data_IF_397853104944
#
_entry.id   IF_397853104944
#
_cell.length_a   1.000
_cell.length_b   1.000
_cell.length_c   1.000
_cell.angle_alpha   90.00
_cell.angle_beta   90.00
_cell.angle_gamma   90.00
#
_symmetry.space_group_name_H-M   'P 1'
#
loop_
_entity.id
_entity.type
_entity.pdbx_description
1 polymer ?
#
# COMPACT_ATOMS: atom_id res chain seq x y z
N UNK A 1 -23.65 9.65 -0.87
CA UNK A 1 -22.34 10.40 -0.84
C UNK A 1 -21.39 9.13 -1.24
N UNK A 2 -21.08 8.04 0.04
CA UNK A 2 -20.12 7.35 -0.17
C UNK A 2 -20.28 6.23 -1.64
N UNK A 3 -21.62 5.51 -1.74
CA UNK A 3 -21.64 5.06 -3.16
C UNK A 3 -20.63 5.71 -4.61
N UNK A 4 -20.42 6.97 -4.48
CA UNK A 4 -20.19 8.09 -6.13
C UNK A 4 -18.80 7.73 -5.80
N UNK A 5 -18.11 7.81 -4.32
CA UNK A 5 -16.75 8.37 -4.12
C UNK A 5 -16.02 7.01 -4.26
N UNK A 6 -16.52 5.98 -3.47
CA UNK A 6 -16.39 4.76 -4.04
C UNK A 6 -16.14 3.98 -5.46
N UNK A 7 -17.35 4.57 -6.14
CA UNK A 7 -17.13 4.20 -7.63
C UNK A 7 -15.82 5.55 -8.26
N UNK A 8 -15.42 6.26 -7.72
CA UNK A 8 -14.52 7.19 -8.56
C UNK A 8 -13.14 6.24 -8.21
N UNK A 9 -12.76 6.17 -6.51
CA UNK A 9 -11.67 5.58 -6.31
C UNK A 9 -11.21 4.32 -7.70
N UNK A 10 -12.27 3.12 -7.46
CA UNK A 10 -12.41 1.98 -7.93
C UNK A 10 -12.33 2.09 -9.66
N UNK A 11 -13.00 3.60 -10.22
CA UNK A 11 -12.66 3.93 -11.57
C UNK A 11 -11.16 4.22 -12.27
N UNK A 12 -10.56 4.88 -10.87
CA UNK A 12 -9.10 5.73 -11.69
C UNK A 12 -8.25 4.37 -10.89
N UNK A 13 -8.37 3.13 -9.94
CA UNK A 13 -7.21 1.89 -10.32
C UNK A 13 -7.61 1.24 -11.65
N UNK A 14 -9.26 0.80 -11.89
CA UNK A 14 -9.06 0.10 -13.38
C UNK A 14 -8.73 0.93 -14.60
N UNK A 15 -8.48 2.70 -14.37
CA UNK A 15 -7.93 3.02 -15.41
C UNK A 15 -6.01 2.74 -15.57
N UNK A 16 -5.49 2.98 -14.22
CA UNK A 16 -4.41 2.57 -13.94
C UNK A 16 -4.35 1.08 -14.58
N UNK A 17 -4.77 -0.03 -13.66
CA UNK A 17 -4.28 -1.14 -14.72
C UNK A 17 -4.84 -0.93 -15.74
N UNK A 18 -5.38 -0.96 -16.66
CA UNK A 18 -5.59 -1.01 -18.18
C UNK A 18 -3.97 0.33 -18.83
N UNK A 19 -3.97 1.46 -18.16
CA UNK A 19 -2.76 1.66 -18.54
C UNK A 19 -1.47 1.06 -18.20
N UNK A 20 -1.21 -0.05 -17.42
CA UNK A 20 -0.27 -0.78 -17.12
C UNK A 20 -0.36 -2.06 -18.07
N UNK A 21 -1.29 -2.24 -18.62
CA UNK A 21 -1.57 -3.50 -19.35
C UNK A 21 -1.60 -4.62 -18.54
N UNK A 22 -2.72 -4.60 -17.15
CA UNK A 22 -3.01 -5.73 -16.83
C UNK A 22 -4.00 -6.31 -17.14
N UNK A 23 -4.08 -7.44 -17.10
CA UNK A 23 -5.29 -8.29 -17.40
C UNK A 23 -6.01 -7.88 -16.11
N UNK A 24 -7.48 -8.02 -16.34
CA UNK A 24 -8.65 -7.46 -15.27
C UNK A 24 -8.65 -8.39 -14.03
N UNK A 25 -8.08 -9.71 -14.08
CA UNK A 25 -7.74 -10.87 -12.94
C UNK A 25 -6.40 -10.80 -11.96
N UNK A 26 -5.76 -10.29 -13.10
CA UNK A 26 -4.17 -10.10 -12.76
C UNK A 26 -4.36 -9.96 -11.17
N UNK A 27 -3.46 -10.44 -10.44
CA UNK A 27 -2.93 -9.70 -9.18
C UNK A 27 -1.68 -8.79 -9.33
N UNK A 28 -1.20 -7.75 -9.22
CA UNK A 28 -0.69 -6.81 -8.60
C UNK A 28 1.02 -7.23 -8.52
N UNK A 29 1.64 -7.64 -9.04
CA UNK A 29 3.40 -8.53 -8.60
C UNK A 29 3.77 -6.99 -7.57
N UNK A 30 5.07 -7.10 -7.67
CA UNK A 30 5.79 -5.68 -6.57
C UNK A 30 5.11 -4.63 -7.25
N UNK A 31 4.34 -3.90 -6.14
CA UNK A 31 3.90 -2.84 -5.82
C UNK A 31 4.89 -1.73 -5.56
N UNK A 32 6.03 -1.76 -5.31
CA UNK A 32 7.14 -0.49 -5.28
C UNK A 32 7.53 -0.49 -6.23
N UNK A 33 8.09 -1.38 -7.24
CA UNK A 33 8.25 -1.19 -8.72
C UNK A 33 7.23 -0.69 -9.64
N UNK A 34 5.75 -0.90 -8.85
CA UNK A 34 5.01 -0.21 -10.03
C UNK A 34 4.97 1.28 -9.75
N UNK A 35 5.14 1.18 -8.56
CA UNK A 35 4.89 2.77 -8.05
C UNK A 35 5.78 3.73 -8.24
N UNK A 36 7.06 3.14 -8.30
CA UNK A 36 8.39 3.85 -8.02
C UNK A 36 8.91 4.09 -9.69
N UNK A 37 8.57 2.90 -10.88
CA UNK A 37 9.45 3.27 -11.85
C UNK A 37 8.32 3.12 -13.02
N UNK A 38 6.59 2.97 -12.74
CA UNK A 38 5.79 3.23 -13.44
C UNK A 38 4.93 4.45 -13.53
N UNK A 39 4.71 4.78 -11.85
CA UNK A 39 4.06 6.13 -11.43
C UNK A 39 5.27 7.40 -11.28
N UNK A 40 6.85 7.47 -11.72
CA UNK A 40 7.84 7.95 -11.23
C UNK A 40 7.31 8.50 -10.02
N UNK A 41 6.68 7.46 -8.67
CA UNK A 41 6.39 8.21 -7.65
C UNK A 41 7.50 8.12 -6.47
N UNK A 42 8.38 8.79 -6.06
CA UNK A 42 9.69 8.03 -4.97
C UNK A 42 8.92 7.73 -4.00
N UNK A 43 9.44 6.59 -3.08
CA UNK A 43 8.64 6.12 -2.04
C UNK A 43 9.95 5.97 -0.97
N UNK A 44 9.74 5.99 0.23
CA UNK A 44 10.35 5.93 1.33
C UNK A 44 9.68 5.11 2.26
N UNK A 45 9.99 4.20 3.22
CA UNK A 45 9.60 3.33 3.98
C UNK A 45 10.40 3.41 5.43
N UNK A 46 9.94 3.82 6.05
CA UNK A 46 10.44 4.37 7.39
C UNK A 46 9.77 3.88 8.99
N UNK A 47 10.12 4.28 9.91
CA UNK A 47 9.73 3.90 11.22
C UNK A 47 9.27 4.99 11.54
N UNK A 48 8.06 4.71 11.61
CA UNK A 48 6.58 5.65 11.69
C UNK A 48 6.38 5.68 13.20
N UNK A 49 5.66 6.40 13.76
CA UNK A 49 4.62 5.78 15.13
C UNK A 49 3.47 5.59 14.72
N UNK A 50 3.21 4.34 15.54
CA UNK A 50 2.46 3.25 15.41
C UNK A 50 1.30 2.90 14.98
N UNK A 51 0.49 4.79 15.09
CA UNK A 51 -0.81 5.24 14.79
C UNK A 51 -0.71 5.68 13.06
N UNK A 52 0.83 6.18 13.02
CA UNK A 52 0.76 6.50 11.61
C UNK A 52 0.86 5.77 10.94
N UNK A 53 0.28 5.28 9.57
CA UNK A 53 0.47 4.15 8.42
C UNK A 53 1.29 5.01 7.33
N UNK A 54 0.88 5.78 7.01
CA UNK A 54 1.39 6.68 5.88
C UNK A 54 1.02 7.80 5.59
N UNK A 55 1.90 8.72 4.46
CA UNK A 55 1.81 9.73 4.12
C UNK A 55 2.10 9.95 2.73
N UNK A 56 1.07 10.65 1.99
CA UNK A 56 1.39 11.52 1.30
C UNK A 56 1.92 13.17 1.01
N UNK A 57 3.00 13.26 1.13
CA UNK A 57 3.59 14.49 0.98
C UNK A 57 3.71 15.38 -0.53
N UNK A 58 3.17 16.45 -0.83
CA UNK A 58 3.34 17.14 -2.04
C UNK A 58 3.76 18.85 -1.82
N UNK A 59 4.15 19.24 -2.48
CA UNK A 59 4.82 20.62 -3.09
C UNK A 59 4.87 20.37 -4.63
N UNK A 60 3.85 21.51 -5.27
CA UNK A 60 4.03 21.58 -6.59
C UNK A 60 3.91 20.65 -7.56
N UNK A 61 4.97 20.03 -8.52
CA UNK A 61 5.41 18.85 -8.93
C UNK A 61 5.89 18.05 -7.99
N UNK A 62 6.43 17.96 -7.11
CA UNK A 62 7.22 16.87 -6.04
C UNK A 62 6.15 16.29 -5.56
N UNK A 63 6.39 15.01 -5.23
CA UNK A 63 5.68 14.35 -4.47
C UNK A 63 6.29 13.12 -4.08
N UNK A 64 5.93 12.60 -2.63
CA UNK A 64 6.64 11.87 -1.75
C UNK A 64 5.71 10.78 -1.08
N UNK A 65 5.78 9.08 -1.25
CA UNK A 65 5.24 8.31 -0.53
C UNK A 65 6.04 7.98 0.47
N UNK A 66 5.22 8.27 2.05
CA UNK A 66 5.85 7.39 2.95
C UNK A 66 5.17 6.17 3.74
N UNK A 67 5.51 4.94 3.65
CA UNK A 67 5.05 3.76 3.78
C UNK A 67 6.03 3.60 5.53
N UNK A 68 4.80 2.99 6.76
CA UNK A 68 5.44 2.92 7.97
C UNK A 68 5.84 1.20 8.01
N UNK A 69 7.18 1.09 7.90
CA UNK A 69 8.01 -0.26 7.81
C UNK A 69 7.70 -0.64 9.05
N UNK A 70 7.42 -0.11 9.67
CA UNK A 70 7.24 -1.32 11.24
C UNK A 70 5.88 -1.91 11.22
N UNK A 71 4.98 -2.15 10.14
CA UNK A 71 3.57 -2.17 9.99
C UNK A 71 3.77 -4.18 9.41
N UNK A 72 2.47 -4.52 9.12
CA UNK A 72 3.04 -5.99 8.78
C UNK A 72 2.78 -5.70 7.31
N UNK A 73 3.57 -6.74 6.47
CA UNK A 73 3.45 -6.33 5.01
C UNK A 73 2.39 -6.34 4.23
N UNK A 74 1.37 -6.95 4.57
CA UNK A 74 0.16 -6.80 3.96
C UNK A 74 -0.58 -5.19 4.20
N UNK A 75 -0.22 -4.89 5.31
CA UNK A 75 -0.67 -3.39 5.82
C UNK A 75 0.28 -2.40 5.04
N UNK A 76 1.21 -2.97 4.82
CA UNK A 76 2.28 -1.59 4.04
C UNK A 76 1.87 -1.38 2.89
N UNK A 77 1.72 -2.97 1.99
CA UNK A 77 1.05 -2.53 0.82
C UNK A 77 -0.18 -1.95 0.52
N UNK A 78 -1.07 -2.61 1.22
CA UNK A 78 -2.65 -1.41 0.87
C UNK A 78 -2.00 0.12 1.57
N UNK A 79 -1.08 0.76 2.51
CA UNK A 79 -0.86 1.91 2.77
C UNK A 79 -0.40 2.13 1.26
N UNK A 80 0.81 1.72 1.06
CA UNK A 80 1.24 2.23 -0.68
C UNK A 80 -0.12 2.01 -1.50
N UNK A 81 -0.55 1.16 -1.74
CA UNK A 81 -1.54 1.55 -2.61
C UNK A 81 -2.39 2.74 -2.62
N UNK A 82 -2.65 2.88 -1.19
CA UNK A 82 -3.78 4.11 -0.67
C UNK A 82 -2.73 5.44 -1.14
N UNK A 83 -1.89 5.61 -0.56
CA UNK A 83 -0.82 6.73 -0.98
C UNK A 83 -1.06 7.03 -2.24
N UNK A 84 -1.00 5.81 -3.14
CA UNK A 84 -0.66 6.37 -4.84
C UNK A 84 -2.19 6.66 -5.05
N UNK A 85 -3.29 6.42 -4.70
CA UNK A 85 -4.77 6.49 -4.63
C UNK A 85 -5.32 8.26 -4.59
N UNK A 86 -4.44 8.78 -3.51
CA UNK A 86 -4.42 9.94 -3.28
C UNK A 86 -3.91 10.84 -4.69
N UNK A 87 -2.71 10.87 -5.33
CA UNK A 87 -2.34 10.91 -5.66
C UNK A 87 -3.06 11.07 -7.37
N UNK A 88 -3.51 9.24 -7.78
CA UNK A 88 -4.41 9.30 -9.16
C UNK A 88 -5.86 10.30 -9.13
N UNK A 89 -6.10 10.17 -7.90
CA UNK A 89 -7.57 10.63 -7.68
C UNK A 89 -7.24 12.31 -7.77
N UNK A 90 -6.56 12.30 -7.92
CA UNK A 90 -5.54 14.50 -7.89
C UNK A 90 -6.36 15.12 -6.46
N UNK A 91 -5.89 14.08 -4.99
CA UNK A 91 -6.29 15.14 -3.79
C UNK A 91 -5.07 15.88 -3.72
N UNK A 92 -5.53 17.07 -3.46
CA UNK A 92 -4.76 18.62 -3.11
C UNK A 92 -3.89 18.37 -2.27
N UNK A 93 -2.63 19.31 -2.74
CA UNK A 93 -1.51 19.05 -2.09
C UNK A 93 -1.28 18.92 -0.50
N UNK A 94 -0.33 18.97 -0.02
CA UNK A 94 -0.01 19.27 1.57
C UNK A 94 0.55 17.81 2.25
N UNK A 95 0.22 17.62 3.82
CA UNK A 95 0.53 16.31 4.12
C UNK A 95 -0.31 15.86 4.86
N UNK A 96 -0.98 15.04 3.99
CA UNK A 96 -1.97 13.69 4.41
C UNK A 96 -1.33 12.72 5.28
N UNK A 97 -1.86 12.46 6.59
CA UNK A 97 -1.08 11.48 7.32
C UNK A 97 -2.36 10.55 7.49
N UNK A 98 -1.90 9.70 7.15
CA UNK A 98 -3.09 8.54 7.31
C UNK A 98 -2.89 7.42 8.42
N UNK A 99 -4.37 7.00 9.27
CA UNK A 99 -4.34 6.73 10.85
C UNK A 99 -4.51 5.15 10.22
N UNK A 100 -4.40 4.03 10.82
CA UNK A 100 -4.95 3.01 10.61
C UNK A 100 -6.50 2.41 10.69
N UNK A 101 -7.20 4.11 11.87
CA UNK A 101 -8.75 4.12 11.86
C UNK A 101 -8.97 4.73 10.25
N UNK A 102 -8.50 5.51 9.63
CA UNK A 102 -8.37 5.91 7.84
C UNK A 102 -8.29 4.91 7.05
N UNK A 103 -7.48 3.72 6.91
CA UNK A 103 -7.17 2.81 6.19
C UNK A 103 -8.32 1.56 6.44
N UNK A 104 -9.04 1.71 7.73
CA UNK A 104 -9.54 0.13 7.81
C UNK A 104 -11.26 0.96 7.81
N UNK A 105 -11.59 1.83 6.59
CA UNK A 105 -12.43 2.38 6.18
C UNK A 105 -13.54 2.91 6.83
N UNK A 106 -12.72 3.65 8.23
CA UNK A 106 -13.85 4.56 9.36
C UNK A 106 -13.96 5.80 8.98
N UNK A 107 -13.45 6.29 7.98
CA UNK A 107 -13.26 7.38 7.46
C UNK A 107 -14.52 8.15 6.84
N UNK A 108 -15.23 9.14 6.76
CA UNK A 108 -16.16 9.68 6.02
C UNK A 108 -15.67 11.03 5.70
N UNK A 109 -14.47 11.36 5.27
CA UNK A 109 -14.26 11.82 4.26
C UNK A 109 -13.88 11.35 2.94
N UNK A 110 -14.27 12.34 2.16
CA UNK A 110 -14.57 11.63 0.49
C UNK A 110 -13.24 11.22 -0.34
N UNK A 111 -12.37 12.19 -0.14
CA UNK A 111 -10.96 11.76 0.08
C UNK A 111 -10.30 9.69 0.37
N UNK A 112 -10.49 10.05 1.47
CA UNK A 112 -10.00 8.73 2.01
C UNK A 112 -10.85 7.72 2.11
N UNK A 113 -12.23 7.94 0.86
CA UNK A 113 -12.80 7.02 0.66
C UNK A 113 -12.65 6.65 -0.37
N UNK A 114 -12.18 7.78 -1.28
CA UNK A 114 -11.98 7.00 -2.82
C UNK A 114 -10.34 6.45 -2.82
N UNK A 115 -9.54 6.94 -2.34
CA UNK A 115 -7.77 6.14 -2.22
C UNK A 115 -7.92 4.91 -1.68
N UNK A 116 -9.02 4.81 -0.45
CA UNK A 116 -9.25 3.41 0.24
C UNK A 116 -9.91 2.40 -1.11
N UNK A 117 -10.81 2.83 -1.75
CA UNK A 117 -11.35 2.53 -3.21
C UNK A 117 -10.20 1.94 -3.88
N UNK A 118 -9.77 3.16 -4.37
CA UNK A 118 -8.73 2.82 -5.34
C UNK A 118 -7.80 1.22 -4.86
N UNK A 119 -7.02 1.73 -3.83
CA UNK A 119 -6.35 0.57 -3.24
C UNK A 119 -6.97 -0.97 -3.17
N UNK A 120 -8.42 -0.80 -2.89
CA UNK A 120 -8.73 -2.15 -2.94
C UNK A 120 -8.87 -2.49 -4.34
N UNK A 121 -9.25 -1.88 -5.63
CA UNK A 121 -9.52 -1.60 -6.50
C UNK A 121 -8.27 -2.64 -7.25
N UNK A 122 -7.32 -1.72 -6.95
CA UNK A 122 -5.90 -2.08 -7.79
C UNK A 122 -5.31 -3.08 -7.58
N UNK A 123 -5.38 -3.25 -5.80
CA UNK A 123 -4.65 -4.64 -5.45
C UNK A 123 -5.58 -5.76 -5.56
N UNK A 124 -6.92 -6.28 -5.31
CA UNK A 124 -7.61 -6.92 -5.59
C UNK A 124 -8.68 -6.90 -6.01
N UNK A 125 -8.48 -6.83 -7.59
CA UNK A 125 -9.71 -6.03 -8.68
C UNK A 125 -10.89 -7.12 -8.66
N UNK A 126 -12.19 -6.23 -9.12
CA UNK A 126 -13.70 -7.27 -8.68
C UNK A 126 -13.62 -8.47 -9.63
N UNK A 127 -13.08 -8.77 -10.87
CA UNK A 127 -12.98 -9.73 -11.73
C UNK A 127 -12.08 -10.65 -10.86
N UNK A 128 -10.59 -10.34 -10.67
CA UNK A 128 -10.13 -11.46 -9.75
C UNK A 128 -10.65 -11.95 -9.00
N UNK A 129 -11.49 -11.40 -8.11
CA UNK A 129 -12.00 -12.09 -6.99
C UNK A 129 -13.40 -12.79 -7.04
N UNK A 130 -14.20 -12.15 -7.92
CA UNK A 130 -15.26 -13.16 -8.47
C UNK A 130 -14.67 -14.50 -9.32
N UNK A 131 -13.59 -14.24 -9.98
CA UNK A 131 -13.42 -15.00 -10.90
C UNK A 131 -12.82 -16.62 -9.54
N UNK A 132 -12.40 -16.17 -8.18
CA UNK A 132 -11.78 -17.12 -7.04
C UNK A 132 -13.05 -17.36 -6.47
N UNK A 133 -14.03 -17.63 -6.50
CA UNK A 133 -15.56 -17.73 -5.91
C UNK A 133 -16.14 -18.65 -6.83
N UNK A 134 -16.98 -20.05 -6.18
CA UNK A 134 -17.92 -20.76 -6.23
C UNK A 134 -18.58 -20.83 -5.68
N UNK A 135 -19.86 -19.88 -5.71
CA UNK A 135 -20.75 -20.22 -4.77
C UNK A 135 -20.58 -18.84 -3.32
N UNK A 136 -21.28 -19.33 -1.71
CA UNK A 136 -21.23 -18.20 -0.90
C UNK A 136 -19.64 -18.81 0.00
N UNK A 137 -19.11 -17.51 -0.08
CA UNK A 137 -17.57 -17.69 0.53
C UNK A 137 -17.28 -18.63 1.60
N UNK A 138 -16.41 -18.88 2.00
CA UNK A 138 -16.37 -19.80 2.81
C UNK A 138 -14.77 -18.21 3.57
N UNK A 139 -14.30 -18.77 5.24
CA UNK A 139 -12.84 -18.65 5.37
C UNK A 139 -11.80 -19.09 4.72
N UNK A 140 -11.74 -19.96 4.09
CA UNK A 140 -10.62 -20.83 3.07
C UNK A 140 -10.48 -19.66 2.03
N UNK A 141 -11.84 -18.70 1.12
CA UNK A 141 -12.08 -18.33 0.52
C UNK A 141 -11.39 -16.89 0.56
N UNK A 142 -11.95 -16.66 1.79
CA UNK A 142 -11.56 -15.18 2.00
C UNK A 142 -9.36 -15.22 2.29
N UNK A 143 -9.15 -16.68 2.85
CA UNK A 143 -7.63 -16.79 3.21
C UNK A 143 -6.63 -16.82 1.82
N UNK A 144 -7.38 -17.63 0.44
CA UNK A 144 -7.41 -17.65 -0.41
C UNK A 144 -6.90 -16.24 -1.76
N UNK A 145 -8.00 -15.37 -1.28
CA UNK A 145 -8.24 -14.00 -1.67
C UNK A 145 -6.98 -13.10 -1.25
N UNK A 146 -7.22 -12.94 0.13
CA UNK A 146 -5.95 -12.74 1.07
C UNK A 146 -4.30 -12.89 0.03
N UNK A 147 -4.44 -13.69 0.27
CA UNK A 147 -2.93 -14.37 -0.45
C UNK A 147 -2.55 -14.21 -1.48
N UNK A 148 -3.76 -14.46 -2.49
CA UNK A 148 -3.67 -14.14 -3.89
C UNK A 148 -3.15 -12.72 -4.31
N UNK A 149 -3.74 -12.33 -3.53
CA UNK A 149 -3.86 -10.45 -3.82
C UNK A 149 -2.60 -9.41 -2.82
N UNK A 150 -1.87 -10.29 -1.67
CA UNK A 150 -1.03 -9.88 -1.03
C UNK A 150 -1.91 -8.86 0.00
N UNK A 151 -3.03 -8.91 0.35
CA UNK A 151 -3.75 -8.17 0.84
C UNK A 151 -4.09 -9.12 2.36
N UNK A 152 -4.70 -8.39 3.73
CA UNK A 152 -5.45 -9.09 4.59
C UNK A 152 -6.33 -10.05 4.71
N UNK A 153 -6.61 -10.61 5.56
CA UNK A 153 -8.25 -11.61 5.51
C UNK A 153 -9.19 -10.30 5.60
N UNK A 154 -9.18 -9.37 6.81
CA UNK A 154 -9.95 -8.57 6.89
C UNK A 154 -10.05 -7.87 5.59
N UNK A 155 -9.03 -7.36 4.89
CA UNK A 155 -9.41 -6.21 3.27
C UNK A 155 -10.04 -7.17 2.67
N UNK A 156 -9.71 -8.53 2.12
CA UNK A 156 -10.16 -9.74 1.53
C UNK A 156 -11.75 -9.73 1.92
N UNK A 157 -12.53 -9.69 3.24
CA UNK A 157 -13.46 -9.65 3.77
C UNK A 157 -14.22 -8.16 3.47
N UNK A 158 -13.32 -7.09 3.56
CA UNK A 158 -14.10 -6.01 3.06
C UNK A 158 -14.41 -6.10 1.82
N UNK A 159 -13.42 -6.31 0.79
CA UNK A 159 -13.55 -6.69 -0.51
C UNK A 159 -15.16 -7.37 -1.37
N UNK A 160 -15.09 -8.75 -0.54
CA UNK A 160 -16.36 -8.96 -0.23
C UNK A 160 -17.61 -8.55 -0.32
N UNK A 161 -17.93 -7.73 1.15
CA UNK A 161 -18.80 -7.15 1.53
C UNK A 161 -19.03 -5.58 0.47
N UNK A 162 -18.12 -5.30 -0.06
CA UNK A 162 -18.28 -4.01 -0.59
C UNK A 162 -18.96 -4.66 -2.39
N UNK A 163 -18.28 -5.53 -3.09
CA UNK A 163 -18.74 -6.22 -4.15
C UNK A 163 -20.06 -7.37 -3.76
N UNK A 164 -20.72 -7.00 -2.32
CA UNK A 164 -21.79 -7.84 -2.41
C UNK A 164 -21.69 -9.42 -2.43
N UNK A 165 -20.67 -9.83 -2.36
CA UNK A 165 -20.44 -11.59 -3.30
C UNK A 165 -20.67 -12.06 -1.57
N UNK A 166 -21.11 -11.78 -0.67
CA UNK A 166 -21.14 -12.78 0.77
C UNK A 166 -22.70 -12.34 1.40
N UNK A 167 -23.26 -13.15 1.81
CA UNK A 167 -24.46 -13.17 2.89
C UNK A 167 -23.79 -13.33 4.45
N UNK A 168 -22.54 -13.93 4.49
CA UNK A 168 -22.46 -13.98 5.78
C UNK A 168 -21.43 -13.28 6.27
N UNK A 169 -21.17 -12.04 5.84
CA UNK A 169 -19.62 -11.16 6.59
C UNK A 169 -19.21 -11.06 8.09
N UNK A 170 -21.04 -10.70 8.57
CA UNK A 170 -20.31 -11.02 10.25
C UNK A 170 -19.92 -12.33 10.78
N UNK A 171 -20.83 -13.72 9.73
CA UNK A 171 -19.87 -14.76 10.55
C UNK A 171 -18.39 -14.59 10.23
N UNK A 172 -17.89 -14.42 8.80
CA UNK A 172 -16.80 -14.46 8.80
C UNK A 172 -15.92 -13.53 9.30
N UNK A 173 -17.09 -12.18 10.03
CA UNK A 173 -15.44 -11.65 10.74
C UNK A 173 -15.44 -12.18 11.37
N UNK A 174 -16.08 -12.78 12.60
CA UNK A 174 -16.15 -13.34 13.30
C UNK A 174 -15.01 -14.50 13.38
N UNK A 175 -14.72 -15.51 12.57
CA UNK A 175 -14.29 -16.79 12.29
C UNK A 175 -12.66 -16.11 12.24
N UNK A 176 -12.61 -14.72 11.33
CA UNK A 176 -11.52 -13.85 11.53
C UNK A 176 -11.08 -13.82 13.25
N UNK A 177 -11.84 -12.63 13.67
CA UNK A 177 -11.59 -12.45 15.05
C UNK A 177 -11.43 -13.46 15.71
N UNK A 178 -11.56 -14.66 15.95
CA UNK A 178 -11.24 -15.84 17.00
C UNK A 178 -10.11 -16.33 16.13
N UNK A 179 -9.34 -15.93 15.20
CA UNK A 179 -7.77 -16.31 15.15
C UNK A 179 -7.90 -17.31 14.11
N UNK A 180 -8.86 -17.91 13.30
CA UNK A 180 -8.87 -19.48 12.67
C UNK A 180 -8.12 -19.11 11.06
N UNK A 181 -7.71 -17.79 10.95
CA UNK A 181 -7.14 -17.44 9.61
C UNK A 181 -5.81 -18.40 9.13
N UNK A 182 -4.97 -18.06 11.01
CA UNK A 182 -3.82 -19.02 10.60
C UNK A 182 -4.06 -20.37 10.41
N UNK A 183 -4.86 -21.02 10.77
CA UNK A 183 -5.22 -23.20 10.77
C UNK A 183 -5.69 -22.85 9.62
N UNK A 184 -6.26 -21.82 8.53
CA UNK A 184 -6.54 -21.87 7.41
C UNK A 184 -5.29 -21.96 6.21
N UNK A 185 -4.37 -20.52 6.78
CA UNK A 185 -3.35 -20.33 6.17
C UNK A 185 -2.38 -21.52 5.65
N UNK A 186 -2.22 -22.08 7.34
CA UNK A 186 -1.07 -22.95 7.15
C UNK A 186 -1.60 -24.21 6.52
N UNK A 187 -2.51 -24.43 6.24
CA UNK A 187 -3.53 -25.94 5.27
C UNK A 187 -3.21 -25.34 3.92
N UNK A 188 -3.33 -24.50 3.54
CA UNK A 188 -3.13 -23.66 1.58
C UNK A 188 -1.53 -23.46 1.61
N UNK A 189 -1.31 -24.26 0.39
CA UNK A 189 0.11 -23.79 0.00
C UNK A 189 0.22 -22.00 -0.57
N UNK A 190 0.73 -21.20 0.28
CA UNK A 190 1.02 -19.55 -0.56
C UNK A 190 1.13 -19.60 -1.80
N UNK A 191 1.02 -18.81 -2.35
CA UNK A 191 1.28 -18.28 -3.92
C UNK A 191 2.40 -17.57 -3.68
N UNK A 192 3.49 -17.89 -4.30
CA UNK A 192 4.46 -16.94 -4.19
C UNK A 192 4.63 -15.57 -4.54
N UNK A 193 4.05 -14.79 -3.19
CA UNK A 193 3.94 -13.24 -3.10
C UNK A 193 5.36 -12.64 -3.22
N UNK A 194 5.63 -12.34 -4.30
CA UNK A 194 6.81 -11.08 -4.41
C UNK A 194 6.21 -9.52 -4.52
N UNK A 195 7.00 -9.41 -3.06
CA UNK A 195 6.44 -7.74 -2.96
C UNK A 195 7.44 -6.95 -2.18
N UNK A 196 8.38 -6.24 -2.80
CA UNK A 196 9.62 -6.08 -2.19
C UNK A 196 9.72 -5.05 -0.90
N UNK A 197 8.49 -3.81 -1.04
CA UNK A 197 8.12 -3.92 0.23
C UNK A 197 7.49 -4.97 1.16
N UNK A 198 7.24 -6.12 1.07
CA UNK A 198 7.21 -7.13 2.44
C UNK A 198 8.25 -7.76 2.75
N UNK A 199 9.42 -7.30 1.69
CA UNK A 199 10.50 -7.97 1.89
C UNK A 199 11.43 -7.05 2.78
N UNK A 200 11.24 -6.01 3.03
CA UNK A 200 11.89 -4.66 3.66
C UNK A 200 11.35 -5.26 5.23
N UNK A 201 12.95 -5.87 6.03
CA UNK A 201 12.62 -5.91 7.10
C UNK A 201 13.05 -4.63 8.34
N UNK A 202 12.76 -4.89 9.28
CA UNK A 202 12.85 -3.16 10.29
C UNK A 202 14.47 -2.80 10.20
N UNK A 203 15.66 -4.34 9.98
CA UNK A 203 17.02 -3.72 10.01
C UNK A 203 17.67 -3.08 8.76
N UNK A 204 16.26 -2.94 7.76
CA UNK A 204 16.52 -2.43 6.23
C UNK A 204 16.08 -0.67 6.52
N UNK A 205 15.49 -0.45 7.25
CA UNK A 205 15.00 1.17 7.38
C UNK A 205 15.88 1.91 7.80
N UNK A 206 16.09 3.29 7.30
CA UNK A 206 15.04 3.66 6.18
C UNK A 206 15.55 2.63 5.14
N UNK A 207 14.58 2.55 3.92
CA UNK A 207 14.11 2.36 2.70
C UNK A 207 14.18 4.06 1.62
N UNK A 208 15.07 4.43 1.28
CA UNK A 208 14.63 5.30 0.53
C UNK A 208 14.50 4.91 -1.05
N UNK A 209 14.16 5.46 -1.95
CA UNK A 209 13.62 5.26 -2.91
C UNK A 209 15.37 6.04 -3.84
N UNK A 210 15.64 5.54 -4.89
CA UNK A 210 17.26 5.90 -5.45
C UNK A 210 17.36 7.30 -5.95
N UNK A 211 16.00 7.97 -5.89
CA UNK A 211 15.68 9.54 -6.48
C UNK A 211 15.77 9.82 -5.36
N UNK A 212 15.08 9.94 -4.35
CA UNK A 212 15.01 10.28 -3.14
C UNK A 212 16.40 10.36 -2.30
N UNK A 213 17.11 9.18 -2.35
CA UNK A 213 18.32 9.37 -2.09
C UNK A 213 19.56 10.02 -2.65
N UNK A 214 19.74 10.02 -4.20
CA UNK A 214 19.80 10.65 -4.94
C UNK A 214 20.27 12.57 -4.77
N UNK A 215 18.73 12.48 -4.61
CA UNK A 215 18.55 13.90 -3.98
C UNK A 215 19.06 14.58 -2.82
N UNK A 216 18.70 14.01 -1.92
CA UNK A 216 19.54 14.02 -0.47
C UNK A 216 20.82 14.50 -1.04
N UNK A 217 21.60 13.38 -1.64
CA UNK A 217 23.37 13.60 -1.34
C UNK A 217 23.70 14.62 -2.85
N UNK A 218 22.86 15.11 -3.36
CA UNK A 218 22.93 16.18 -4.28
C UNK A 218 22.79 17.53 -3.56
N UNK A 219 22.23 17.51 -2.96
CA UNK A 219 21.65 18.77 -1.87
C UNK A 219 22.92 18.55 -0.67
N UNK A 220 23.35 17.73 -0.26
CA UNK A 220 24.60 17.48 0.57
C UNK A 220 25.20 18.23 0.16
N UNK A 221 26.23 17.63 -1.44
CA UNK A 221 27.36 18.14 -1.96
C UNK A 221 27.48 19.24 -2.89
N UNK A 222 25.89 19.82 -2.79
CA UNK A 222 25.58 21.62 -3.01
C UNK A 222 25.55 22.36 -1.59
N UNK A 223 26.09 21.80 -0.30
CA UNK A 223 25.89 22.81 0.72
C UNK A 223 24.47 23.15 0.64
N UNK A 224 23.37 22.62 0.20
CA UNK A 224 21.93 23.16 0.78
C UNK A 224 21.62 22.51 2.26
N UNK A 225 21.96 21.48 2.43
CA UNK A 225 21.99 20.41 3.94
C UNK A 225 23.09 20.11 4.64
N UNK A 226 23.11 19.61 5.89
CA UNK A 226 23.82 18.67 5.99
C UNK A 226 23.74 16.83 5.91
N UNK A 227 24.35 16.51 6.38
CA UNK A 227 23.88 15.21 6.32
C UNK A 227 23.36 14.78 7.37
N UNK A 228 23.90 15.41 8.83
CA UNK A 228 22.89 14.89 9.88
C UNK A 228 21.33 15.67 9.50
N UNK A 229 21.38 16.44 8.84
CA UNK A 229 19.69 17.16 8.89
C UNK A 229 19.11 15.94 8.19
N UNK A 230 19.72 16.09 6.78
CA UNK A 230 19.02 15.07 5.98
C UNK A 230 18.79 13.44 5.97
N UNK A 231 19.84 12.78 7.13
CA UNK A 231 19.78 11.84 7.78
C UNK A 231 18.11 11.73 8.65
N UNK A 232 17.92 13.20 9.62
CA UNK A 232 17.25 13.48 11.01
C UNK A 232 16.26 13.05 10.01
N UNK A 233 16.03 13.96 8.98
CA UNK A 233 14.62 14.03 7.58
C UNK A 233 14.23 12.84 7.17
N UNK A 234 15.20 11.76 7.07
CA UNK A 234 14.87 10.31 6.40
C UNK A 234 14.88 9.22 7.38
N UNK A 235 14.93 9.68 8.90
CA UNK A 235 14.72 9.28 10.05
C UNK A 235 15.40 7.83 10.24
N UNK A 236 16.66 8.26 9.70
CA UNK A 236 17.65 7.70 9.93
C UNK A 236 19.18 8.05 10.41
N UNK A 237 20.30 6.86 10.99
CA UNK A 237 21.71 7.50 10.78
C UNK A 237 22.52 8.22 9.92
N UNK A 238 22.51 8.92 10.31
CA UNK A 238 24.02 9.59 9.02
C UNK A 238 24.83 8.46 8.00
N UNK A 239 25.43 7.96 9.37
CA UNK A 239 26.11 6.51 8.21
C UNK A 239 25.34 5.59 7.31
N UNK A 240 23.69 5.14 7.78
CA UNK A 240 23.01 4.52 6.64
C UNK A 240 22.90 5.39 5.10
N UNK A 241 22.95 6.86 5.43
CA UNK A 241 22.48 7.81 4.60
C UNK A 241 24.08 8.08 3.69
N UNK A 242 25.27 8.05 4.05
CA UNK A 242 26.43 7.59 3.99
C UNK A 242 26.57 6.78 3.21
N UNK A 243 26.37 5.55 3.70
CA UNK A 243 26.82 3.99 3.07
C UNK A 243 25.98 3.77 1.75
N UNK A 244 24.59 4.44 1.40
CA UNK A 244 23.61 4.29 0.60
C UNK A 244 24.12 5.25 -0.64
N UNK A 245 25.07 6.23 -0.76
CA UNK A 245 25.76 7.09 -1.17
C UNK A 245 27.02 5.85 -1.89
N UNK A 246 27.56 5.03 -1.13
CA UNK A 246 28.31 4.30 -2.03
C UNK A 246 27.73 3.14 -2.98
N UNK A 247 26.62 2.84 -2.44
CA UNK A 247 25.99 1.64 -2.83
C UNK A 247 25.72 2.33 -4.67
N UNK A 248 25.29 3.35 -4.94
CA UNK A 248 24.74 4.38 -5.65
C UNK A 248 25.87 5.18 -7.02
N UNK A 249 27.25 4.66 -6.09
CA UNK A 249 28.58 5.78 -7.00
C UNK A 249 28.67 7.06 -7.31
N UNK A 250 28.14 7.39 -5.82
CA UNK A 250 28.33 9.26 -5.87
C UNK A 250 29.66 9.41 -4.89
#
# INVERSE_FOLDING_TARGET
MAGRDTNIGAKRARELRAELGLAPDEPVGSLLTLVEERLGLPVAVAALPDDIAGCCWRDGDRTVLWVNGMHPPVRRRFTLAHEAGHVRCGHDAGIAVDTYATLAGRSTDSREVQANAFAAELLAPAAGVRAMLDGEPTLEDVVRIAARHGISALAALFRLSTLRLSRRIDALRREIDDGLVMDVWQRLDPPPFADEIAAIGPGDLPRLSPALAGGALAAIAAGRTSIEDAASAAACAPERLASGAATIGI
#
